data_IF_030411992316
#
_entry.id   IF_030411992316
#
_cell.length_a   1.000
_cell.length_b   1.000
_cell.length_c   1.000
_cell.angle_alpha   90.00
_cell.angle_beta   90.00
_cell.angle_gamma   90.00
#
_symmetry.space_group_name_H-M   'P 1'
#
loop_
_entity.id
_entity.type
_entity.pdbx_description
1 polymer ?
#
# COMPACT_ATOMS: atom_id res chain seq x y z
N UNK A 1 -20.45 13.11 2.17
CA UNK A 1 -19.11 13.63 1.80
C UNK A 1 -18.45 12.48 3.03
N UNK A 2 -17.52 11.88 1.93
CA UNK A 2 -16.63 10.80 1.66
C UNK A 2 -15.62 11.22 3.06
N UNK A 3 -15.35 10.48 4.21
CA UNK A 3 -14.66 11.15 5.56
C UNK A 3 -13.31 10.85 4.64
N UNK A 4 -12.03 11.53 5.08
CA UNK A 4 -10.65 11.53 4.35
C UNK A 4 -9.69 11.01 5.54
N UNK A 5 -9.28 9.88 5.01
CA UNK A 5 -8.12 9.26 5.59
C UNK A 5 -6.47 10.23 5.94
N UNK A 6 -6.56 10.78 4.84
CA UNK A 6 -5.39 11.62 4.74
C UNK A 6 -5.80 12.90 4.05
N UNK A 7 -5.32 14.20 4.07
CA UNK A 7 -4.84 15.42 2.90
C UNK A 7 -3.72 15.37 2.99
N UNK A 8 -3.49 15.48 1.47
CA UNK A 8 -2.11 16.05 1.03
C UNK A 8 -2.39 17.59 0.61
N UNK A 9 -1.19 18.50 0.56
CA UNK A 9 -1.52 19.51 0.20
C UNK A 9 -0.02 19.88 -0.26
N UNK A 10 0.34 20.38 -1.47
CA UNK A 10 1.93 21.11 -1.78
C UNK A 10 2.74 20.20 -1.91
N UNK A 11 2.63 19.06 -1.72
CA UNK A 11 3.80 18.14 -1.56
C UNK A 11 4.57 17.84 -2.78
N UNK A 12 6.28 18.89 -2.48
CA UNK A 12 7.40 18.63 -3.10
C UNK A 12 8.18 17.46 -2.88
N UNK A 13 9.18 17.10 -3.33
CA UNK A 13 10.59 16.43 -3.17
C UNK A 13 11.45 16.41 -4.24
N UNK A 14 12.76 17.05 -3.33
CA UNK A 14 14.14 16.99 -4.41
C UNK A 14 15.18 16.32 -3.82
N UNK A 15 15.50 15.44 -4.81
CA UNK A 15 16.72 14.81 -4.68
C UNK A 15 17.87 15.02 -4.97
N UNK A 16 18.80 15.00 -4.58
CA UNK A 16 20.30 16.06 -5.28
C UNK A 16 19.92 16.85 -6.68
N UNK A 17 19.08 17.51 -6.36
CA UNK A 17 18.59 18.99 -7.15
C UNK A 17 18.32 18.57 -8.66
N UNK A 18 17.15 17.12 -8.73
CA UNK A 18 16.11 16.20 -9.59
C UNK A 18 15.12 16.82 -8.70
N UNK A 19 14.45 17.50 -9.52
CA UNK A 19 12.49 17.32 -8.74
C UNK A 19 12.03 16.40 -9.10
N UNK A 20 11.41 15.10 -8.16
CA UNK A 20 11.03 13.87 -8.17
C UNK A 20 9.27 14.32 -8.32
N UNK A 21 8.77 15.00 -7.79
CA UNK A 21 7.28 15.73 -7.67
C UNK A 21 7.13 16.75 -6.98
N UNK A 22 6.42 17.81 -8.00
CA UNK A 22 6.02 18.90 -7.16
C UNK A 22 4.74 19.32 -6.64
N UNK A 23 4.27 20.13 -5.97
CA UNK A 23 3.36 20.54 -5.90
C UNK A 23 2.00 19.54 -5.78
N UNK A 24 2.12 18.22 -5.30
CA UNK A 24 1.49 17.69 -5.22
C UNK A 24 0.16 17.57 -4.06
N UNK A 25 -1.26 16.97 -4.74
CA UNK A 25 -2.64 17.95 -4.24
C UNK A 25 -3.50 16.96 -3.96
N UNK A 26 -3.41 15.96 -3.09
CA UNK A 26 -4.64 14.97 -3.42
C UNK A 26 -5.56 14.48 -1.90
N UNK A 27 -6.25 13.50 -1.75
CA UNK A 27 -6.79 13.02 -0.48
C UNK A 27 -6.52 11.46 -0.66
N UNK A 28 -6.74 10.96 0.54
CA UNK A 28 -7.03 9.36 0.32
C UNK A 28 -8.87 9.47 1.16
N UNK A 29 -9.48 8.52 0.74
CA UNK A 29 -10.59 8.21 1.36
C UNK A 29 -10.61 6.85 2.56
N UNK A 30 -11.25 7.38 3.92
CA UNK A 30 -11.28 6.36 4.48
C UNK A 30 -11.94 4.61 4.21
N UNK A 31 -11.49 3.92 4.34
CA UNK A 31 -12.43 2.93 4.49
C UNK A 31 -12.53 2.22 2.67
N UNK A 32 -11.52 2.69 2.10
CA UNK A 32 -11.49 2.62 0.63
C UNK A 32 -10.40 2.07 0.38
N UNK A 33 -10.06 1.33 -0.78
CA UNK A 33 -8.59 0.57 -1.13
C UNK A 33 -8.55 1.47 -2.36
N UNK A 34 -7.33 2.36 -2.61
CA UNK A 34 -6.66 3.08 -4.03
C UNK A 34 -5.93 2.21 -4.59
N UNK A 35 -5.65 2.42 -5.35
CA UNK A 35 -4.48 1.54 -5.80
C UNK A 35 -3.78 2.87 -6.65
N UNK A 36 -2.50 3.06 -6.56
CA UNK A 36 -1.10 4.10 -6.88
C UNK A 36 -0.77 3.27 -8.49
N UNK A 37 -1.30 3.87 -9.43
CA UNK A 37 0.02 3.65 -10.46
C UNK A 37 0.51 4.58 -10.95
N UNK A 38 1.61 4.40 -12.13
CA UNK A 38 2.51 4.92 -12.95
C UNK A 38 3.88 4.69 -13.18
N UNK A 39 4.30 5.12 -14.28
CA UNK A 39 5.73 4.75 -15.07
C UNK A 39 6.53 4.32 -13.41
N UNK A 40 7.38 3.25 -13.63
CA UNK A 40 8.88 3.02 -12.95
C UNK A 40 9.34 4.16 -13.33
N UNK A 41 9.96 4.14 -11.44
CA UNK A 41 11.06 5.64 -11.31
C UNK A 41 10.43 7.02 -11.38
N UNK A 42 9.33 6.81 -11.30
CA UNK A 42 8.55 8.14 -11.43
C UNK A 42 8.35 8.64 -9.79
N UNK A 43 9.27 7.76 -8.61
CA UNK A 43 9.12 8.15 -7.05
C UNK A 43 7.94 7.79 -6.65
N UNK A 44 6.79 6.99 -6.91
CA UNK A 44 6.04 5.84 -6.26
C UNK A 44 6.43 5.68 -4.74
N UNK A 45 6.97 4.71 -5.08
CA UNK A 45 7.99 4.35 -3.79
C UNK A 45 8.51 5.47 -2.89
N UNK A 46 8.77 6.48 -3.14
CA UNK A 46 9.20 7.85 -2.45
C UNK A 46 8.21 8.07 -1.71
N UNK A 47 7.23 8.65 -2.70
CA UNK A 47 5.84 9.26 -2.30
C UNK A 47 4.92 8.44 -1.18
N UNK A 48 5.32 7.18 -0.95
CA UNK A 48 4.75 6.25 -0.27
C UNK A 48 5.69 6.25 1.40
N UNK A 49 6.90 7.01 1.09
CA UNK A 49 8.10 7.02 1.80
C UNK A 49 7.52 8.63 2.86
N UNK A 50 7.26 9.56 2.29
CA UNK A 50 6.62 10.81 2.33
C UNK A 50 5.61 10.36 3.34
N UNK A 51 4.42 10.07 2.69
CA UNK A 51 3.21 9.64 3.58
C UNK A 51 3.30 8.93 4.79
N UNK A 52 4.08 8.38 5.01
CA UNK A 52 4.68 6.98 5.95
C UNK A 52 5.52 7.65 6.60
N UNK A 53 5.86 8.69 6.70
CA UNK A 53 6.90 10.28 7.69
C UNK A 53 8.34 9.33 7.98
N UNK A 54 8.54 7.96 6.74
CA UNK A 54 9.70 7.40 7.10
C UNK A 54 10.66 7.79 5.93
N UNK A 55 10.19 8.84 5.32
CA UNK A 55 11.22 9.18 3.93
C UNK A 55 12.72 9.68 4.94
N UNK A 56 13.76 9.40 4.01
CA UNK A 56 15.32 9.46 4.00
C UNK A 56 15.74 10.97 3.67
N UNK A 57 14.61 11.82 3.42
CA UNK A 57 14.43 13.05 2.54
C UNK A 57 13.76 14.00 2.43
N UNK A 58 14.21 15.16 3.11
CA UNK A 58 12.93 16.32 3.20
C UNK A 58 12.24 16.70 2.18
N UNK A 59 10.68 16.77 2.54
CA UNK A 59 10.28 17.24 1.52
C UNK A 59 9.42 18.69 2.01
N UNK A 60 8.92 19.07 1.23
CA UNK A 60 7.62 20.51 1.18
C UNK A 60 6.66 20.11 0.83
N UNK A 61 5.47 20.59 2.15
CA UNK A 61 4.16 20.12 1.86
C UNK A 61 3.44 19.99 3.42
N UNK A 62 2.86 19.85 3.32
CA UNK A 62 1.69 19.01 4.41
C UNK A 62 1.28 17.96 3.73
N UNK A 63 0.99 16.86 4.96
CA UNK A 63 0.50 15.71 5.07
C UNK A 63 -0.55 15.10 6.63
N UNK A 64 -1.80 15.85 6.28
CA UNK A 64 -2.55 15.10 7.80
C UNK A 64 -3.12 14.09 7.51
N UNK A 65 -2.56 12.90 8.60
CA UNK A 65 -3.40 11.82 8.83
C UNK A 65 -4.33 11.99 9.85
N UNK A 66 -5.98 11.43 9.85
CA UNK A 66 -6.32 11.27 10.63
C UNK A 66 -6.75 10.42 11.08
N UNK A 67 -6.03 9.51 10.92
CA UNK A 67 -5.83 7.75 11.33
C UNK A 67 -3.99 7.48 11.86
N UNK A 68 -3.97 6.22 12.81
CA UNK A 68 -2.48 5.94 12.40
C UNK A 68 -2.05 5.38 11.36
N UNK A 69 -0.81 5.04 10.25
CA UNK A 69 -0.71 5.07 9.53
C UNK A 69 0.38 3.58 9.57
N UNK A 70 0.08 2.39 8.94
CA UNK A 70 0.92 1.44 8.57
C UNK A 70 1.91 1.34 7.43
N UNK A 71 2.82 1.12 7.18
CA UNK A 71 3.73 1.12 6.04
C UNK A 71 4.55 -0.53 5.68
N UNK A 72 4.07 -0.94 4.73
CA UNK A 72 5.05 -1.92 3.91
C UNK A 72 5.71 -1.62 3.01
N UNK A 73 7.24 -1.61 3.11
CA UNK A 73 7.84 -1.63 1.77
C UNK A 73 8.39 -2.39 0.99
N UNK A 74 8.82 -2.40 -0.35
CA UNK A 74 9.12 -3.16 -1.24
C UNK A 74 10.39 -4.07 -0.67
N UNK A 75 11.19 -3.56 0.00
CA UNK A 75 12.54 -4.10 0.08
C UNK A 75 11.60 -4.93 2.16
N UNK A 76 10.96 -5.44 2.22
CA UNK A 76 10.57 -5.66 3.72
C UNK A 76 11.75 -5.98 4.58
N UNK A 77 12.02 -5.43 5.57
CA UNK A 77 13.37 -6.35 6.38
C UNK A 77 12.27 -6.70 7.63
N UNK A 78 12.50 -8.02 7.60
CA UNK A 78 11.26 -8.64 9.10
C UNK A 78 12.37 -8.45 10.33
N UNK A 79 11.31 -7.67 11.15
CA UNK A 79 12.34 -7.26 12.49
C UNK A 79 12.49 -8.39 13.01
N UNK A 80 12.76 -9.48 13.39
CA UNK A 80 13.13 -10.38 14.26
C UNK A 80 12.97 -11.94 13.99
N UNK A 81 13.25 -12.73 14.42
CA UNK A 81 14.15 -14.36 14.02
C UNK A 81 13.23 -15.06 14.32
N UNK A 82 12.10 -15.32 14.89
CA UNK A 82 10.99 -16.14 14.94
C UNK A 82 9.13 -15.59 14.04
N UNK A 83 8.59 -16.36 13.74
CA UNK A 83 7.01 -15.30 13.35
C UNK A 83 6.54 -14.71 14.42
N UNK A 84 6.60 -15.00 16.22
CA UNK A 84 5.97 -14.30 17.42
C UNK A 84 6.79 -13.07 17.95
N UNK A 85 8.14 -13.04 17.25
CA UNK A 85 8.60 -11.61 17.29
C UNK A 85 8.79 -10.48 16.40
N UNK A 86 8.37 -10.73 14.60
CA UNK A 86 7.63 -10.47 13.97
C UNK A 86 6.63 -9.81 13.56
N UNK A 87 5.43 -10.77 14.44
CA UNK A 87 4.33 -9.97 14.94
C UNK A 87 3.98 -9.77 16.02
N UNK A 88 4.87 -9.18 16.84
CA UNK A 88 5.27 -8.06 17.75
C UNK A 88 4.34 -8.88 18.73
N UNK A 89 4.15 -10.29 19.13
CA UNK A 89 3.64 -10.88 20.23
C UNK A 89 4.41 -11.69 21.30
N UNK A 90 5.45 -12.17 21.00
CA UNK A 90 6.65 -12.67 21.48
C UNK A 90 6.48 -12.74 23.25
N UNK A 91 6.23 -11.66 23.78
CA UNK A 91 5.62 -11.41 25.57
C UNK A 91 4.63 -12.02 25.74
N UNK A 92 3.32 -11.64 24.79
CA UNK A 92 2.50 -12.69 25.14
C UNK A 92 2.52 -14.21 24.98
N UNK A 93 2.90 -14.71 23.94
CA UNK A 93 3.29 -16.13 23.38
C UNK A 93 4.12 -16.99 24.62
N UNK A 94 4.96 -15.86 25.27
CA UNK A 94 6.18 -16.54 26.54
C UNK A 94 4.76 -16.48 27.84
N UNK A 95 4.28 -15.99 28.37
CA UNK A 95 3.36 -15.22 29.23
C UNK A 95 2.77 -17.03 28.93
N UNK A 96 2.38 -17.06 27.95
CA UNK A 96 0.88 -18.14 27.85
C UNK A 96 1.71 -19.63 27.97
N UNK A 97 2.52 -19.90 27.50
CA UNK A 97 3.75 -20.97 28.01
C UNK A 97 3.54 -20.87 29.28
N UNK A 98 4.35 -19.81 29.76
CA UNK A 98 4.84 -19.74 31.54
C UNK A 98 3.55 -20.44 31.95
N UNK A 99 2.12 -19.93 31.93
CA UNK A 99 1.08 -20.30 32.86
C UNK A 99 0.98 -21.80 32.29
N UNK A 100 0.72 -22.61 30.57
CA UNK A 100 0.62 -24.02 30.53
C UNK A 100 1.55 -24.78 31.81
N UNK A 101 3.12 -24.18 31.69
CA UNK A 101 3.59 -24.73 32.05
C UNK A 101 3.71 -24.48 33.56
N UNK A 102 2.56 -24.18 34.42
CA UNK A 102 2.24 -23.73 35.73
C UNK A 102 3.70 -22.98 36.45
N UNK A 103 4.10 -22.00 35.88
CA UNK A 103 5.71 -21.34 36.34
C UNK A 103 5.30 -19.74 35.78
N UNK A 104 3.79 -19.48 35.80
CA UNK A 104 3.20 -17.94 35.74
C UNK A 104 3.43 -17.41 36.84
N UNK A 105 3.65 -16.29 36.61
CA UNK A 105 3.61 -14.60 37.68
C UNK A 105 2.44 -14.23 37.53
N UNK A 106 2.08 -13.27 38.72
CA UNK A 106 0.93 -12.77 38.64
C UNK A 106 1.34 -11.62 37.33
N UNK A 107 2.36 -11.15 36.69
CA UNK A 107 2.13 -10.72 36.04
C UNK A 107 1.53 -10.80 34.29
N UNK A 108 1.62 -12.28 34.21
CA UNK A 108 1.54 -12.89 33.17
C UNK A 108 0.21 -13.15 32.93
N UNK A 109 -0.69 -13.45 33.96
CA UNK A 109 -1.97 -13.35 34.34
C UNK A 109 -2.34 -11.99 34.06
N UNK A 110 -1.88 -10.82 34.85
CA UNK A 110 -2.74 -9.93 34.34
C UNK A 110 -2.46 -9.43 32.99
N UNK A 111 -1.20 -9.91 31.97
CA UNK A 111 -0.89 -9.41 30.53
C UNK A 111 -1.91 -10.32 29.53
N UNK A 112 -2.52 -11.21 30.05
CA UNK A 112 -3.25 -12.18 29.44
C UNK A 112 -4.59 -11.90 29.70
N UNK A 113 -5.31 -11.28 30.78
CA UNK A 113 -6.08 -11.25 31.43
C UNK A 113 -7.76 -11.38 30.19
N UNK A 114 -7.70 -9.96 29.45
CA UNK A 114 -8.94 -10.31 28.34
C UNK A 114 -8.10 -11.07 26.68
N UNK A 115 -6.86 -11.50 26.90
CA UNK A 115 -6.68 -11.67 25.53
C UNK A 115 -6.60 -13.60 25.44
N UNK A 116 -7.64 -14.43 26.17
CA UNK A 116 -7.57 -16.18 26.39
C UNK A 116 -7.60 -16.57 24.58
N UNK A 117 -8.29 -15.57 23.99
CA UNK A 117 -8.68 -15.91 22.64
C UNK A 117 -7.41 -15.91 21.62
N UNK A 118 -6.63 -14.70 21.65
CA UNK A 118 -5.55 -14.39 20.99
C UNK A 118 -4.32 -15.84 20.51
N UNK A 119 -4.10 -16.73 21.30
CA UNK A 119 -3.35 -18.23 20.52
C UNK A 119 -4.50 -18.84 19.47
N UNK A 120 -5.82 -18.92 19.39
CA UNK A 120 -6.79 -19.21 18.78
C UNK A 120 -6.37 -18.36 17.25
N UNK A 121 -6.67 -17.16 17.84
CA UNK A 121 -6.96 -15.82 16.32
C UNK A 121 -5.32 -16.46 15.98
N UNK A 122 -4.49 -16.14 16.43
CA UNK A 122 -3.14 -16.31 15.49
C UNK A 122 -2.73 -17.72 14.72
N UNK A 123 -3.32 -18.68 15.42
CA UNK A 123 -3.35 -19.62 14.35
C UNK A 123 -4.41 -19.66 13.29
N UNK A 124 -5.37 -19.03 13.29
CA UNK A 124 -6.01 -19.22 12.15
C UNK A 124 -5.69 -18.48 11.05
N UNK A 125 -5.13 -17.03 11.55
CA UNK A 125 -4.40 -16.30 11.21
C UNK A 125 -2.94 -17.00 10.17
N UNK A 126 -2.23 -17.42 10.82
CA UNK A 126 -1.48 -18.26 9.74
C UNK A 126 -2.05 -18.78 8.93
N UNK A 127 -2.52 -20.32 9.33
CA UNK A 127 -3.12 -21.05 8.96
C UNK A 127 -3.74 -20.57 7.16
N UNK A 128 -4.70 -19.27 7.94
CA UNK A 128 -5.10 -18.65 6.42
C UNK A 128 -4.20 -18.02 5.28
N UNK A 129 -2.71 -17.97 5.82
CA UNK A 129 -1.66 -17.32 5.29
C UNK A 129 -0.90 -17.99 4.47
N UNK A 130 -1.43 -19.79 5.13
CA UNK A 130 -0.17 -20.99 4.77
C UNK A 130 0.86 -21.11 5.05
N UNK A 131 1.30 -20.17 6.48
CA UNK A 131 2.48 -20.23 7.22
C UNK A 131 2.38 -21.53 8.16
N UNK A 132 3.59 -21.61 8.81
CA UNK A 132 3.93 -22.33 10.16
C UNK A 132 3.43 -22.01 11.26
N UNK A 133 2.73 -22.67 11.72
CA UNK A 133 2.03 -22.81 13.02
C UNK A 133 2.54 -22.67 13.80
N UNK A 134 3.66 -22.77 14.39
CA UNK A 134 4.94 -22.75 15.49
C UNK A 134 5.37 -21.40 14.86
N UNK A 135 5.13 -20.50 16.56
CA UNK A 135 5.13 -19.17 16.72
C UNK A 135 7.04 -18.66 16.71
N UNK A 136 7.51 -20.24 17.12
CA UNK A 136 8.84 -20.22 17.20
C UNK A 136 9.71 -20.21 15.93
N UNK A 137 9.10 -20.67 15.40
CA UNK A 137 9.58 -21.08 13.54
C UNK A 137 10.50 -20.04 13.17
N UNK A 138 11.95 -20.34 12.94
CA UNK A 138 12.76 -19.40 12.80
C UNK A 138 12.15 -18.62 11.24
N UNK A 139 11.96 -17.36 11.22
CA UNK A 139 11.62 -16.58 9.94
C UNK A 139 12.50 -16.76 8.74
N UNK A 140 14.20 -17.28 8.87
CA UNK A 140 15.13 -17.28 7.88
C UNK A 140 14.90 -18.66 7.10
N UNK A 141 13.98 -19.74 7.65
CA UNK A 141 13.57 -20.73 7.14
C UNK A 141 12.21 -20.46 6.14
N UNK A 142 11.63 -19.05 5.91
CA UNK A 142 10.81 -19.03 5.05
C UNK A 142 10.89 -18.48 3.80
N UNK A 143 10.51 -18.76 2.55
CA UNK A 143 10.19 -18.47 1.43
C UNK A 143 10.26 -16.74 1.80
N UNK A 144 10.34 -16.06 0.34
CA UNK A 144 10.42 -14.78 0.08
C UNK A 144 8.54 -14.64 0.38
N UNK A 145 7.97 -15.21 -0.63
CA UNK A 145 6.24 -15.41 -0.46
C UNK A 145 5.55 -15.57 1.01
N UNK A 146 5.84 -16.26 1.67
CA UNK A 146 6.14 -16.81 2.97
C UNK A 146 6.63 -15.36 4.14
N UNK A 147 7.43 -14.61 4.31
CA UNK A 147 8.03 -13.68 4.25
C UNK A 147 6.89 -12.38 4.28
N UNK A 148 6.43 -12.14 2.90
CA UNK A 148 5.77 -11.23 2.40
C UNK A 148 4.46 -11.37 3.15
N UNK A 149 3.80 -12.50 2.88
CA UNK A 149 2.60 -12.80 4.09
C UNK A 149 2.79 -12.59 5.45
N UNK A 150 4.27 -13.09 6.13
CA UNK A 150 4.06 -12.42 7.68
C UNK A 150 4.16 -11.42 8.13
N UNK A 151 4.64 -10.27 6.77
CA UNK A 151 4.72 -9.04 7.27
C UNK A 151 3.32 -8.71 6.87
N UNK A 152 2.70 -8.99 6.21
CA UNK A 152 0.94 -8.56 5.59
C UNK A 152 0.76 -9.23 6.70
N UNK A 153 0.21 -10.32 7.56
CA UNK A 153 -0.29 -10.81 8.48
C UNK A 153 -0.21 -9.76 9.99
N UNK A 154 0.82 -9.11 10.48
CA UNK A 154 1.71 -8.15 11.25
C UNK A 154 0.73 -6.50 10.83
N UNK A 155 -0.03 -6.28 9.52
CA UNK A 155 -0.29 -5.11 9.13
C UNK A 155 -1.51 -5.68 9.42
N UNK A 156 -1.94 -6.45 9.31
CA UNK A 156 -3.83 -6.92 9.25
C UNK A 156 -4.17 -6.72 10.40
N UNK A 157 -3.34 -7.34 11.59
CA UNK A 157 -3.82 -7.02 13.19
C UNK A 157 -3.83 -5.50 13.59
N UNK A 158 -3.39 -4.59 12.67
CA UNK A 158 -3.48 -3.60 12.96
C UNK A 158 -4.72 -2.47 12.58
N UNK A 159 -5.79 -3.07 13.69
CA UNK A 159 -7.62 -2.92 12.22
C UNK A 159 -7.36 -1.26 12.57
N UNK A 160 -7.44 -0.69 13.25
CA UNK A 160 -6.85 1.16 13.61
C UNK A 160 -6.17 1.98 12.64
N UNK A 161 -5.44 1.16 11.75
CA UNK A 161 -4.29 1.73 10.82
C UNK A 161 -4.73 1.89 9.40
N UNK A 162 -4.32 2.89 8.43
CA UNK A 162 -4.60 3.16 7.59
C UNK A 162 -3.38 2.46 6.79
N UNK A 163 -3.29 1.10 5.50
CA UNK A 163 -2.35 1.27 5.03
C UNK A 163 -1.80 1.49 3.57
N UNK A 164 -0.33 1.77 3.91
CA UNK A 164 0.14 1.84 2.84
C UNK A 164 0.90 0.41 2.50
N UNK A 165 0.73 0.03 1.11
CA UNK A 165 1.33 -1.50 0.43
C UNK A 165 2.39 -1.08 -0.72
N UNK A 166 3.49 -1.28 -0.91
CA UNK A 166 4.10 -0.95 -1.93
C UNK A 166 4.80 -2.25 -2.65
N UNK A 167 4.44 -2.49 -3.72
CA UNK A 167 3.96 -3.68 -4.15
C UNK A 167 3.79 -5.04 -3.50
N UNK A 168 2.74 -5.15 -2.86
CA UNK A 168 1.85 -6.54 -1.77
C UNK A 168 2.44 -7.35 -2.57
N UNK A 169 1.79 -7.66 -3.90
CA UNK A 169 1.84 -8.65 -4.52
C UNK A 169 2.56 -9.88 -4.87
N UNK A 170 4.16 -8.53 -4.50
CA UNK A 170 5.21 -9.48 -5.58
C UNK A 170 5.45 -10.41 -4.38
N UNK A 171 6.21 -11.89 -5.31
CA UNK A 171 6.41 -13.65 -5.00
C UNK A 171 5.23 -13.89 -4.30
N UNK A 172 4.21 -13.59 -4.14
CA UNK A 172 2.66 -13.90 -4.07
C UNK A 172 2.15 -15.07 -5.48
N UNK A 173 1.95 -16.63 -5.16
CA UNK A 173 1.34 -17.21 -5.94
C UNK A 173 -0.39 -16.87 -6.68
N UNK A 174 -0.97 -17.14 -6.97
CA UNK A 174 -2.28 -17.17 -7.11
C UNK A 174 -3.21 -17.37 -6.21
N UNK A 175 -3.02 -18.43 -5.23
CA UNK A 175 -3.75 -18.39 -3.64
C UNK A 175 -3.53 -17.34 -3.06
N UNK A 176 -2.36 -17.07 -2.53
CA UNK A 176 -1.96 -15.55 -1.96
C UNK A 176 -2.08 -14.77 -2.38
N UNK A 177 -2.23 -14.40 -3.58
CA UNK A 177 -2.96 -12.99 -4.32
C UNK A 177 -4.57 -12.88 -3.44
N UNK A 178 -5.48 -14.43 -3.75
CA UNK A 178 -6.79 -14.16 -3.45
C UNK A 178 -6.72 -13.91 -2.21
N UNK A 179 -5.77 -14.65 -1.25
CA UNK A 179 -5.70 -14.00 0.21
C UNK A 179 -5.51 -12.94 0.75
N UNK A 180 -4.51 -12.07 -0.14
CA UNK A 180 -4.25 -10.74 0.29
C UNK A 180 -5.42 -9.88 -0.39
N UNK A 181 -6.31 -10.31 -1.18
CA UNK A 181 -7.47 -9.44 -1.93
C UNK A 181 -8.67 -9.77 -0.65
N UNK A 182 -9.11 -10.80 -0.15
CA UNK A 182 -9.89 -10.73 1.02
C UNK A 182 -9.72 -10.35 2.38
N UNK A 183 -8.02 -10.10 2.41
CA UNK A 183 -7.80 -9.60 3.74
C UNK A 183 -7.55 -7.85 3.78
N UNK A 184 -7.44 -7.20 2.40
CA UNK A 184 -7.99 -6.01 2.07
C UNK A 184 -9.64 -6.11 2.13
N UNK A 185 -10.24 -6.34 1.47
CA UNK A 185 -12.06 -6.18 1.38
C UNK A 185 -12.32 -6.12 2.89
N UNK A 186 -11.40 -7.31 3.91
CA UNK A 186 -12.12 -6.80 5.82
C UNK A 186 -11.27 -6.06 6.30
N UNK A 187 -10.55 -5.12 5.90
CA UNK A 187 -9.55 -4.46 6.24
C UNK A 187 -10.73 -2.48 6.36
N UNK A 188 -10.78 -2.41 7.40
CA UNK A 188 -12.06 -1.07 7.79
C UNK A 188 -11.64 0.41 7.36
N UNK A 189 -10.21 0.26 8.07
CA UNK A 189 -9.54 1.60 7.56
C UNK A 189 -9.06 2.17 6.19
N UNK A 190 -8.77 1.25 5.14
CA UNK A 190 -9.24 1.83 4.02
C UNK A 190 -7.31 1.36 3.76
N UNK A 191 -6.79 1.54 2.40
CA UNK A 191 -5.80 1.48 1.87
C UNK A 191 -4.87 1.87 0.93
N UNK A 192 -3.97 2.37 0.62
CA UNK A 192 -3.07 2.88 -0.74
C UNK A 192 -2.29 2.09 -1.25
N UNK A 193 -2.25 1.44 -2.44
CA UNK A 193 -1.33 0.53 -2.92
C UNK A 193 -1.13 0.74 -4.09
N UNK A 194 0.69 0.60 -3.86
CA UNK A 194 1.38 0.53 -5.34
C UNK A 194 1.33 -0.94 -6.05
N UNK A 195 1.16 -1.32 -7.22
CA UNK A 195 0.48 -2.41 -7.71
C UNK A 195 0.72 -2.56 -9.07
N UNK A 196 1.32 -3.54 -10.24
CA UNK A 196 1.04 -3.86 -11.40
C UNK A 196 1.01 -5.19 -12.16
N UNK A 197 -0.13 -5.43 -10.36
CA UNK A 197 -1.02 -6.56 -10.78
C UNK A 197 -2.62 -6.25 -10.72
N UNK A 198 -2.77 -6.56 -12.32
CA UNK A 198 -4.30 -5.70 -12.78
C UNK A 198 -5.81 -6.59 -12.04
N UNK A 199 -4.98 -8.24 -11.01
CA UNK A 199 -6.17 -8.52 -10.64
C UNK A 199 -6.38 -7.85 -9.44
N UNK A 200 -5.40 -7.49 -8.64
CA UNK A 200 -5.65 -6.73 -7.46
C UNK A 200 -6.31 -5.24 -7.43
N UNK A 201 -5.90 -4.31 -8.70
CA UNK A 201 -6.06 -3.23 -8.99
C UNK A 201 -7.36 -3.54 -9.56
N UNK A 202 -8.01 -4.11 -10.21
CA UNK A 202 -9.56 -4.62 -10.07
C UNK A 202 -10.21 -4.38 -8.68
N UNK A 203 -9.98 -5.06 -7.87
CA UNK A 203 -10.56 -4.68 -6.47
C UNK A 203 -10.77 -3.26 -5.91
N UNK A 204 -9.89 -2.46 -6.44
CA UNK A 204 -9.08 -1.01 -6.03
C UNK A 204 -11.10 -0.34 -6.30
N UNK A 205 -11.45 0.74 -5.45
CA UNK A 205 -12.74 1.52 -5.16
C UNK A 205 -12.00 2.85 -6.00
N UNK A 206 -10.95 2.84 -5.97
CA UNK A 206 -10.10 4.20 -6.97
C UNK A 206 -9.07 4.00 -7.11
N UNK A 207 -8.58 4.86 -8.21
CA UNK A 207 -6.99 4.51 -8.77
C UNK A 207 -6.42 6.18 -8.64
N UNK A 208 -5.61 6.24 -8.37
CA UNK A 208 -4.47 7.24 -8.22
C UNK A 208 -3.20 7.13 -9.95
N UNK A 209 -3.34 7.93 -11.03
CA UNK A 209 -2.67 7.86 -11.61
C UNK A 209 -1.61 8.55 -11.47
N UNK A 210 -0.19 8.57 -10.95
CA UNK A 210 0.89 9.64 -10.77
C UNK A 210 1.73 9.22 -12.39
N UNK A 211 1.95 10.66 -12.52
CA UNK A 211 2.34 11.42 -13.77
C UNK A 211 3.36 12.99 -13.92
N UNK A 212 4.04 12.95 -14.67
CA UNK A 212 5.04 13.83 -14.86
C UNK A 212 3.96 15.66 -14.74
N UNK A 213 2.68 15.16 -14.83
CA UNK A 213 1.68 16.36 -14.29
C UNK A 213 1.60 16.40 -12.75
N UNK A 214 1.62 15.43 -12.14
CA UNK A 214 1.19 15.36 -10.41
C UNK A 214 0.57 13.45 -10.67
N UNK A 215 -0.62 14.13 -9.78
CA UNK A 215 -1.68 12.72 -9.16
C UNK A 215 -3.07 13.30 -9.62
N UNK A 216 -3.62 12.75 -10.54
CA UNK A 216 -4.98 12.52 -10.89
C UNK A 216 -5.56 11.39 -10.43
N UNK A 217 -6.90 11.35 -10.15
CA UNK A 217 -8.27 10.61 -9.43
C UNK A 217 -8.92 10.31 -10.42
N UNK A 218 -9.09 8.82 -10.35
CA UNK A 218 -10.42 8.19 -10.92
C UNK A 218 -11.11 7.39 -10.25
N UNK A 219 -12.34 7.01 -10.36
CA UNK A 219 -13.12 6.66 -9.49
C UNK A 219 -13.59 5.27 -10.15
N UNK A 220 -13.42 4.22 -9.25
CA UNK A 220 -13.78 2.56 -10.16
C UNK A 220 -12.52 1.62 -9.77
N UNK A 221 -12.28 0.83 -10.35
CA UNK A 221 -11.21 -0.43 -10.87
C UNK A 221 -10.29 0.14 -12.25
N UNK A 222 -9.59 -0.75 -11.91
CA UNK A 222 -8.62 -1.05 -12.80
C UNK A 222 -8.71 -0.73 -14.04
N UNK A 223 -9.90 -1.65 -14.38
CA UNK A 223 -10.46 -1.57 -15.89
C UNK A 223 -11.56 -0.38 -16.42
N UNK A 224 -12.20 0.09 -15.20
CA UNK A 224 -12.61 1.15 -15.66
C UNK A 224 -11.91 2.44 -16.06
N UNK A 225 -10.62 2.83 -15.39
CA UNK A 225 -9.24 3.62 -15.40
C UNK A 225 -8.88 2.96 -16.58
N UNK A 226 -8.12 1.88 -17.12
CA UNK A 226 -7.90 1.82 -18.52
C UNK A 226 -8.91 2.14 -19.80
N UNK A 227 -10.04 1.90 -19.76
CA UNK A 227 -10.78 2.95 -20.78
C UNK A 227 -10.94 3.97 -20.62
N UNK A 228 -11.37 4.74 -19.78
CA UNK A 228 -11.52 6.10 -19.59
C UNK A 228 -9.72 6.71 -20.21
N UNK A 229 -9.09 6.38 -19.35
CA UNK A 229 -7.48 7.09 -20.12
C UNK A 229 -7.24 7.09 -21.49
N UNK A 230 -7.51 5.29 -21.62
CA UNK A 230 -7.40 5.22 -23.22
C UNK A 230 -8.68 6.16 -24.38
N UNK A 231 -9.62 6.40 -23.79
CA UNK A 231 -10.02 7.30 -24.71
C UNK A 231 -9.53 8.71 -24.34
N UNK A 232 -9.27 9.27 -23.35
CA UNK A 232 -8.51 10.70 -23.31
C UNK A 232 -7.12 10.50 -24.05
N UNK A 233 -6.97 9.95 -24.17
CA UNK A 233 -5.09 9.42 -25.50
C UNK A 233 -6.01 9.71 -26.48
N UNK A 234 -7.11 8.72 -27.19
CA UNK A 234 -7.24 8.80 -28.09
C UNK A 234 -7.90 10.33 -28.86
N UNK A 235 -8.53 10.89 -27.76
CA UNK A 235 -9.37 12.33 -27.62
C UNK A 235 -7.80 13.42 -28.07
N UNK A 236 -6.60 13.54 -27.24
CA UNK A 236 -5.97 13.84 -27.15
C UNK A 236 -4.64 13.97 -28.90
N UNK A 237 -4.68 12.80 -29.42
CA UNK A 237 -4.23 12.20 -30.16
C UNK A 237 -4.77 12.60 -31.57
N UNK A 238 -6.00 12.86 -31.65
CA UNK A 238 -6.71 13.56 -32.66
C UNK A 238 -6.83 15.18 -32.24
N UNK A 239 -7.04 15.90 -31.64
CA UNK A 239 -6.99 17.38 -30.78
C UNK A 239 -5.14 17.76 -32.03
N UNK A 240 -4.07 17.08 -31.34
CA UNK A 240 -2.62 16.93 -31.94
C UNK A 240 -2.74 17.08 -33.24
N UNK A 241 -3.50 16.23 -34.18
CA UNK A 241 -3.05 15.74 -35.52
C UNK A 241 -3.93 16.99 -36.12
N UNK A 242 -5.64 17.35 -35.63
CA UNK A 242 -5.99 18.52 -35.92
C UNK A 242 -5.57 19.87 -35.90
N UNK A 243 -4.33 20.09 -35.06
CA UNK A 243 -3.62 20.98 -34.83
C UNK A 243 -2.44 21.23 -36.08
N UNK A 244 -1.51 19.89 -36.08
CA UNK A 244 -0.58 19.30 -37.55
C UNK A 244 -1.29 19.99 -38.57
N UNK A 245 -2.40 19.64 -38.78
CA UNK A 245 -2.95 19.96 -40.18
C UNK A 245 -3.29 21.27 -40.31
N UNK A 246 -3.44 22.35 -39.33
CA UNK A 246 -3.83 23.35 -39.32
C UNK A 246 -2.80 24.23 -39.72
N UNK A 247 -1.67 23.70 -38.47
CA UNK A 247 -0.54 24.38 -38.69
C UNK A 247 0.32 24.70 -40.29
N UNK A 248 0.30 23.35 -40.93
CA UNK A 248 0.83 22.72 -42.34
C UNK A 248 -0.51 24.00 -43.39
N UNK A 249 -1.64 23.81 -43.12
CA UNK A 249 -1.99 24.77 -43.85
C UNK A 249 -1.63 26.27 -44.12
N UNK A 250 -1.54 26.69 -42.62
CA UNK A 250 -1.16 27.87 -42.82
C UNK A 250 0.12 28.63 -43.28
N UNK A 251 1.38 27.21 -43.11
CA UNK A 251 2.26 27.62 -43.98
C UNK A 251 2.52 27.53 -45.17
N UNK A 252 1.41 27.02 -45.47
CA UNK A 252 1.42 26.63 -47.33
C UNK A 252 0.70 28.17 -47.70
N UNK A 253 -0.14 28.83 -47.09
CA UNK A 253 -0.88 29.97 -47.57
C UNK A 253 0.01 31.06 -47.22
N UNK A 254 1.05 31.01 -46.01
CA UNK A 254 1.94 31.98 -46.60
C UNK A 254 2.97 31.96 -47.20
N UNK A 255 3.58 30.96 -47.78
CA UNK A 255 4.90 30.62 -49.07
C UNK A 255 3.91 30.92 -50.27
N UNK A 256 2.48 31.15 -50.99
CA UNK A 256 1.90 31.46 -52.19
C UNK A 256 1.41 33.33 -52.25
N UNK A 257 2.59 33.73 -51.11
CA UNK A 257 2.09 35.85 -50.93
C UNK A 257 3.26 35.66 -51.62
#
# INVERSE_FOLDING_TARGET
>A
MTQQACIIQQLSLDIHSKNIFDQLHFNLPIQQCTGLIGRNGQGKSLLMQCLAQVSKFSFIGQIHWQCPVAYLSQFNRLRGNTIAQVLDIQNLVDAFKRIENSSASFQDYDLVEDKWHLPYEWQQQLEQAGLPLDLNFSVHLLSEGQKTKLALCRLFALKDHYLLLDEPSNHLDCVSRKWLISCLKAHTMGSLIISHDRLLLDEMQHILEFNEFGISHFSGNYTHYAKQSALQRHALEQDIEQEKRQLKQQVVQQHQI
#
